data_IF_374802616506
#
_entry.id   IF_374802616506
#
_cell.length_a   1.000
_cell.length_b   1.000
_cell.length_c   1.000
_cell.angle_alpha   90.00
_cell.angle_beta   90.00
_cell.angle_gamma   90.00
#
_symmetry.space_group_name_H-M   'P 1'
#
loop_
_entity.id
_entity.type
_entity.pdbx_description
1 polymer ?
#
# COMPACT_ATOMS: atom_id res chain seq x y z
N UNK A 1 -0.69 12.74 -4.76
CA UNK A 1 -1.84 13.04 -3.81
C UNK A 1 -2.63 12.42 -4.75
N UNK A 2 -3.69 11.58 -4.65
CA UNK A 2 -4.43 11.15 -5.80
C UNK A 2 -5.60 11.90 -5.64
N UNK A 3 -6.37 12.77 -4.96
CA UNK A 3 -7.41 13.63 -4.35
C UNK A 3 -6.78 14.60 -3.07
N UNK A 4 -8.20 15.34 -2.82
CA UNK A 4 -7.81 15.71 -1.62
C UNK A 4 -7.93 15.28 -0.11
N UNK A 5 -8.73 13.97 -0.44
CA UNK A 5 -9.06 13.06 0.63
C UNK A 5 -8.14 11.83 0.51
N UNK A 6 -7.60 11.37 -0.76
CA UNK A 6 -6.09 10.02 -0.80
C UNK A 6 -5.13 10.12 -1.62
N UNK A 7 -4.33 9.72 -0.98
CA UNK A 7 -2.70 9.84 -1.33
C UNK A 7 -2.07 8.94 -1.16
N UNK A 8 -1.16 9.00 -1.97
CA UNK A 8 0.01 7.58 -2.20
C UNK A 8 1.29 8.22 -1.58
N UNK A 9 1.34 7.29 -0.37
CA UNK A 9 3.24 7.41 -0.22
C UNK A 9 4.07 6.83 -0.62
N UNK A 10 5.24 7.07 -0.98
CA UNK A 10 6.15 5.81 -1.58
C UNK A 10 7.04 6.39 -1.39
N UNK A 11 7.87 5.43 -0.57
CA UNK A 11 9.46 5.99 -0.13
C UNK A 11 10.48 4.74 -0.36
N UNK A 12 11.56 4.52 -0.57
CA UNK A 12 12.34 3.51 -1.41
C UNK A 12 13.60 3.93 -1.16
N UNK A 13 14.83 2.78 -0.80
CA UNK A 13 16.06 3.32 -0.82
C UNK A 13 16.80 2.11 -1.73
N UNK A 14 17.79 3.43 -2.14
CA UNK A 14 18.87 2.29 -2.99
C UNK A 14 20.35 2.78 -2.45
N UNK A 15 20.87 1.52 -3.09
CA UNK A 15 22.14 1.33 -2.61
C UNK A 15 22.81 0.57 -3.99
N UNK A 16 24.06 1.43 -4.28
CA UNK A 16 24.92 1.02 -5.68
C UNK A 16 23.46 0.63 -6.43
N UNK A 17 22.71 1.73 -7.05
CA UNK A 17 21.36 0.94 -8.18
C UNK A 17 20.72 0.58 -8.18
N UNK A 18 20.43 -0.74 -6.32
CA UNK A 18 19.33 -1.32 -6.65
C UNK A 18 18.38 -0.78 -5.58
N UNK A 19 16.97 -1.48 -5.53
CA UNK A 19 16.24 -0.97 -4.58
C UNK A 19 16.69 -1.94 -3.39
N UNK A 20 16.87 -1.73 -2.40
CA UNK A 20 17.09 -2.57 -1.05
C UNK A 20 15.61 -2.63 -0.23
N UNK A 21 14.79 -1.94 -0.31
CA UNK A 21 13.57 -1.90 0.30
C UNK A 21 12.73 -0.35 -0.05
N UNK A 22 11.57 -0.69 0.33
CA UNK A 22 10.58 0.22 0.13
C UNK A 22 9.04 0.16 0.69
N UNK A 23 8.23 1.47 0.45
CA UNK A 23 7.56 1.30 0.96
C UNK A 23 6.07 1.93 0.37
N UNK A 24 5.15 1.38 0.01
CA UNK A 24 3.95 2.13 -1.04
C UNK A 24 3.02 1.63 -0.35
N UNK A 25 1.69 3.25 0.24
CA UNK A 25 0.94 3.46 0.79
C UNK A 25 0.00 3.68 0.57
N UNK A 26 -1.50 3.23 0.44
CA UNK A 26 -2.12 4.13 0.18
C UNK A 26 -3.29 4.62 0.93
N UNK A 27 -3.93 5.86 1.23
CA UNK A 27 -4.20 6.65 2.40
C UNK A 27 -5.62 7.36 2.09
N UNK A 28 -6.62 6.89 3.39
CA UNK A 28 -7.43 8.06 2.80
C UNK A 28 -7.71 8.80 4.11
N UNK A 29 -8.24 10.05 3.64
CA UNK A 29 -8.59 11.28 5.07
C UNK A 29 -9.81 10.81 5.60
N UNK A 30 -10.01 10.52 6.96
CA UNK A 30 -11.45 9.98 7.00
C UNK A 30 -11.44 10.38 8.60
N UNK A 31 -12.41 11.19 9.38
CA UNK A 31 -12.25 11.48 10.61
C UNK A 31 -11.11 12.36 11.68
N UNK A 32 -10.83 13.48 9.98
CA UNK A 32 -9.71 14.36 10.84
C UNK A 32 -8.34 13.94 11.10
N UNK A 33 -8.39 12.63 10.34
CA UNK A 33 -6.68 11.97 10.04
C UNK A 33 -7.14 10.73 9.08
N UNK A 34 -5.41 11.25 8.19
CA UNK A 34 -4.82 9.73 7.22
C UNK A 34 -4.63 8.22 7.65
N UNK A 35 -5.51 7.68 7.06
CA UNK A 35 -5.80 5.80 7.49
C UNK A 35 -5.47 5.09 6.90
N UNK A 36 -4.55 4.93 6.92
CA UNK A 36 -4.08 3.61 6.04
C UNK A 36 -4.90 2.47 5.17
N UNK A 37 -4.92 2.32 4.02
CA UNK A 37 -5.80 1.35 3.35
C UNK A 37 -4.84 0.26 2.97
N UNK A 38 -4.43 0.38 2.03
CA UNK A 38 -2.92 -0.40 1.57
C UNK A 38 -1.77 -0.29 1.61
N UNK A 39 -1.13 -1.25 1.90
CA UNK A 39 0.26 -1.18 2.48
C UNK A 39 1.37 -1.75 1.58
N UNK A 40 2.30 -1.90 0.71
CA UNK A 40 2.78 -2.92 0.08
C UNK A 40 4.73 -2.50 0.63
N UNK A 41 5.34 -3.48 1.27
CA UNK A 41 6.37 -2.88 1.83
C UNK A 41 7.21 -4.18 1.98
N UNK A 42 8.36 -4.25 2.43
CA UNK A 42 9.74 -5.11 2.59
C UNK A 42 10.31 -5.41 3.99
N UNK A 43 9.43 -4.91 5.02
CA UNK A 43 9.73 -4.79 6.02
C UNK A 43 10.48 -6.16 6.57
N UNK A 44 10.07 -7.36 5.87
CA UNK A 44 10.97 -8.75 6.39
C UNK A 44 11.71 -8.96 5.47
N UNK A 45 11.86 -8.48 4.42
CA UNK A 45 13.08 -8.70 3.65
C UNK A 45 12.91 -9.29 2.28
N UNK A 46 11.33 -9.34 2.00
CA UNK A 46 10.45 -9.98 1.18
C UNK A 46 9.16 -9.04 0.86
N UNK A 47 8.96 -8.56 -0.86
CA UNK A 47 7.53 -7.63 -0.62
C UNK A 47 6.55 -8.62 -0.12
N UNK A 48 5.91 -7.47 0.72
CA UNK A 48 4.72 -8.59 0.77
C UNK A 48 3.20 -6.89 0.40
N UNK A 49 2.26 -7.38 1.20
CA UNK A 49 0.97 -6.46 0.77
C UNK A 49 -0.13 -7.08 1.70
N UNK A 50 -0.26 -5.42 2.88
CA UNK A 50 -0.97 -5.23 3.53
C UNK A 50 -2.47 -4.82 3.02
N UNK A 51 -3.32 -5.62 3.74
CA UNK A 51 -5.17 -4.77 3.34
C UNK A 51 -5.34 -4.60 4.58
N UNK A 52 -5.53 -3.26 4.75
CA UNK A 52 -6.20 -3.02 6.20
C UNK A 52 -7.70 -3.22 6.42
N UNK A 53 -8.01 -3.29 7.67
CA UNK A 53 -9.65 -3.51 7.85
C UNK A 53 -9.77 -2.83 8.68
N UNK A 54 -10.91 -1.90 8.67
CA UNK A 54 -11.62 -1.06 9.85
C UNK A 54 -11.44 -1.93 11.15
N UNK A 55 -11.64 -2.71 11.33
CA UNK A 55 -11.86 -3.52 13.01
C UNK A 55 -10.22 -3.68 13.33
N UNK A 56 -8.89 -2.71 12.62
CA UNK A 56 -7.98 -2.89 12.93
C UNK A 56 -6.86 -4.38 12.33
N UNK A 57 -7.73 -4.93 12.00
CA UNK A 57 -6.61 -6.38 11.49
C UNK A 57 -6.51 -6.21 10.18
N UNK A 58 -5.68 -7.39 9.67
CA UNK A 58 -4.98 -7.08 8.38
C UNK A 58 -4.47 -8.31 7.31
N UNK A 59 -4.93 -7.95 6.61
CA UNK A 59 -4.73 -9.39 5.94
C UNK A 59 -3.41 -9.14 4.74
N UNK A 60 -2.32 -9.88 4.91
CA UNK A 60 -1.18 -10.33 4.75
C UNK A 60 -0.91 -11.07 3.33
N UNK A 61 -0.63 -10.51 2.37
CA UNK A 61 -0.43 -11.39 0.79
C UNK A 61 0.94 -11.17 0.39
N UNK A 62 2.19 -12.39 -0.14
CA UNK A 62 3.08 -12.41 0.21
C UNK A 62 2.64 -12.18 -2.25
N UNK A 63 3.88 -11.40 -1.91
CA UNK A 63 3.92 -10.83 -3.35
C UNK A 63 4.53 -11.40 -4.30
N UNK A 64 5.46 -12.23 -4.08
CA UNK A 64 5.85 -13.48 -5.20
C UNK A 64 7.18 -13.18 -6.57
N UNK A 65 7.41 -11.75 -6.07
CA UNK A 65 8.61 -11.10 -6.91
C UNK A 65 9.72 -11.34 -6.33
N UNK A 66 10.35 -11.89 -7.20
CA UNK A 66 12.23 -11.84 -6.33
C UNK A 66 12.66 -10.59 -6.64
N UNK A 67 12.71 -9.97 -7.40
CA UNK A 67 13.66 -8.69 -7.62
C UNK A 67 12.65 -7.51 -6.78
N UNK A 68 13.05 -6.30 -6.25
CA UNK A 68 12.52 -5.47 -5.43
C UNK A 68 12.25 -4.40 -6.20
N UNK A 69 12.89 -4.30 -7.49
CA UNK A 69 12.43 -2.96 -7.96
C UNK A 69 11.27 -3.22 -9.02
N UNK A 70 11.19 -4.75 -9.07
CA UNK A 70 9.69 -5.04 -10.08
C UNK A 70 8.67 -4.98 -9.11
N UNK A 71 9.00 -5.27 -7.54
CA UNK A 71 7.62 -5.54 -7.04
C UNK A 71 7.68 -4.22 -6.59
N UNK A 72 8.40 -3.29 -6.50
CA UNK A 72 7.86 -1.44 -6.00
C UNK A 72 6.92 -1.12 -7.17
N UNK A 73 7.51 -1.38 -8.62
CA UNK A 73 6.97 -1.29 -9.79
C UNK A 73 5.44 -1.37 -9.28
N UNK A 74 5.23 -3.04 -9.57
CA UNK A 74 4.06 -3.64 -9.26
C UNK A 74 3.07 -3.10 -8.42
N UNK A 75 3.79 -2.54 -7.16
CA UNK A 75 2.81 -1.74 -5.65
C UNK A 75 2.30 -0.57 -6.58
N UNK A 76 3.16 -0.01 -7.12
CA UNK A 76 3.31 1.51 -7.46
C UNK A 76 1.79 1.58 -8.66
N UNK A 77 2.07 0.62 -9.50
CA UNK A 77 1.26 0.17 -10.45
C UNK A 77 -0.37 0.22 -9.98
N UNK A 78 -0.24 -0.72 -9.48
CA UNK A 78 -1.70 -1.09 -8.65
C UNK A 78 -2.07 -0.40 -7.91
N UNK A 79 -1.44 0.55 -6.99
CA UNK A 79 -1.96 1.49 -6.27
C UNK A 79 -2.93 2.42 -6.95
N UNK A 80 -1.78 2.57 -8.34
CA UNK A 80 -2.42 3.66 -9.07
C UNK A 80 -3.90 3.43 -10.08
N UNK A 81 -3.73 2.08 -10.07
CA UNK A 81 -4.78 1.67 -11.01
C UNK A 81 -6.50 0.91 -10.10
N UNK A 82 -6.15 0.83 -8.39
CA UNK A 82 -6.96 0.22 -8.18
C UNK A 82 -7.41 0.87 -6.52
N UNK A 83 -6.70 2.05 -6.35
CA UNK A 83 -6.98 2.89 -5.29
C UNK A 83 -8.66 2.93 -4.91
N UNK A 84 -9.59 3.04 -5.73
CA UNK A 84 -11.08 3.57 -5.87
C UNK A 84 -11.49 2.14 -5.22
N UNK A 85 -11.09 1.09 -5.65
CA UNK A 85 -11.74 -0.45 -5.78
C UNK A 85 -11.03 -0.52 -3.86
N UNK A 86 -10.32 -0.43 -3.79
CA UNK A 86 -9.45 -0.25 -2.09
C UNK A 86 -10.26 0.53 -1.40
N UNK A 87 -10.82 1.25 -1.44
CA UNK A 87 -11.31 2.55 -0.83
C UNK A 87 -13.24 2.06 -0.57
N UNK A 88 -13.25 1.11 -1.66
CA UNK A 88 -14.77 1.11 -1.83
C UNK A 88 -15.16 -0.22 -0.98
N UNK A 89 -13.64 -1.32 -0.73
CA UNK A 89 -13.56 -2.40 0.01
C UNK A 89 -13.60 -2.11 1.36
N UNK A 90 -13.07 -0.98 1.93
CA UNK A 90 -13.07 -0.55 3.03
C UNK A 90 -13.66 0.32 3.60
N UNK A 91 -14.79 1.05 2.91
CA UNK A 91 -16.19 1.63 3.43
C UNK A 91 -17.08 0.46 3.49
N UNK A 92 -16.62 -0.48 2.48
CA UNK A 92 -17.76 -1.30 2.41
C UNK A 92 -18.13 -2.72 3.73
N UNK A 93 -16.88 -3.01 4.11
CA UNK A 93 -16.27 -3.30 5.58
C UNK A 93 -16.80 -3.10 7.12
N UNK A 94 -16.52 -1.23 6.93
CA UNK A 94 -16.75 -0.48 7.81
C UNK A 94 -18.05 -0.52 7.95
N UNK A 95 -19.10 -0.60 7.06
CA UNK A 95 -20.99 -0.07 7.35
C UNK A 95 -21.30 -1.33 7.71
N UNK A 96 -20.48 -2.42 7.93
CA UNK A 96 -21.04 -4.20 8.43
C UNK A 96 -21.39 -3.90 10.01
#
# INVERSE_FOLDING_TARGET
MLTEEDRKRHEHIKEKGRVIGFVVQYEIFFEDKWVPIVRYDTSHGYAHKDLMNPDGSIEKIFMGEADLSEALTSADLNINANWERYKERYFRRLRR
#
